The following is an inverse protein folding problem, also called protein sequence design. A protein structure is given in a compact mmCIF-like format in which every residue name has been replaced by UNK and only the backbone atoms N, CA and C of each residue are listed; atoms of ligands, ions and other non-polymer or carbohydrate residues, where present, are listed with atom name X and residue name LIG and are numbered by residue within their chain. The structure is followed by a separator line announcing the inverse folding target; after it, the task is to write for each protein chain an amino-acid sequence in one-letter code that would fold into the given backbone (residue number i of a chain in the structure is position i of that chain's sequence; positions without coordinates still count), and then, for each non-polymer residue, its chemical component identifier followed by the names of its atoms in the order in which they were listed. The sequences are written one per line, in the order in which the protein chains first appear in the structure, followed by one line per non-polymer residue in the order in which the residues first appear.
data_IF_055124478630
#
_entry.id   IF_055124478630
#
_cell.length_a   1.000
_cell.length_b   1.000
_cell.length_c   1.000
_cell.angle_alpha   90.00
_cell.angle_beta   90.00
_cell.angle_gamma   90.00
#
_symmetry.space_group_name_H-M   'P 1'
#
loop_
_entity.id
_entity.type
_entity.pdbx_description
1 polymer ?
#
# COMPACT_ATOMS: atom_id res chain seq x y z
N UNK A 1 86.17 7.45 -58.77
CA UNK A 1 86.60 8.49 -58.84
C UNK A 1 84.99 8.97 -58.44
N UNK A 2 85.82 10.30 -57.41
CA UNK A 2 84.62 11.30 -56.82
C UNK A 2 83.71 10.77 -55.64
N UNK A 3 84.26 10.83 -54.62
CA UNK A 3 84.61 12.22 -53.75
C UNK A 3 83.03 12.99 -53.22
N UNK A 4 82.69 13.17 -52.21
CA UNK A 4 82.91 14.25 -50.84
C UNK A 4 81.86 13.51 -50.16
N UNK A 5 82.47 14.19 -49.08
CA UNK A 5 81.73 14.42 -47.57
C UNK A 5 80.52 14.81 -46.74
N UNK A 6 80.09 14.25 -45.79
CA UNK A 6 80.90 14.57 -44.42
C UNK A 6 79.51 14.88 -43.21
N UNK A 7 79.87 14.27 -42.43
CA UNK A 7 79.35 15.16 -40.90
C UNK A 7 79.26 14.28 -39.78
N UNK A 8 79.84 13.67 -38.59
CA UNK A 8 79.92 13.25 -37.64
C UNK A 8 79.32 13.83 -36.72
N UNK A 9 77.91 13.53 -36.17
CA UNK A 9 77.81 13.62 -34.86
C UNK A 9 76.49 13.02 -34.14
N UNK A 10 76.71 11.68 -32.90
CA UNK A 10 76.47 11.79 -32.25
C UNK A 10 75.04 11.86 -31.49
N UNK A 11 73.79 10.74 -31.02
CA UNK A 11 73.32 10.75 -30.16
C UNK A 11 71.85 9.69 -30.00
N UNK A 12 71.68 9.45 -28.74
CA UNK A 12 71.57 8.68 -28.05
C UNK A 12 70.60 7.46 -28.46
N UNK A 13 70.57 6.25 -27.66
CA UNK A 13 70.10 4.90 -27.64
C UNK A 13 68.32 5.53 -27.07
N UNK A 14 67.44 5.26 -27.48
CA UNK A 14 65.73 5.21 -26.69
C UNK A 14 65.69 3.69 -26.93
N UNK A 15 65.22 2.55 -26.53
CA UNK A 15 64.59 1.32 -26.33
C UNK A 15 63.21 1.45 -26.19
N UNK A 16 62.28 1.40 -27.33
CA UNK A 16 61.08 1.36 -26.90
C UNK A 16 60.86 -0.04 -27.04
N UNK A 17 60.56 -0.60 -25.81
CA UNK A 17 59.42 -1.90 -25.68
C UNK A 17 58.21 -2.15 -26.30
N UNK A 18 57.60 -2.39 -27.39
CA UNK A 18 56.52 -2.35 -27.59
C UNK A 18 55.47 -3.00 -26.89
N UNK A 19 54.90 -3.32 -25.67
CA UNK A 19 54.05 -4.17 -25.23
C UNK A 19 52.75 -3.65 -25.97
N UNK A 20 52.39 -4.99 -26.75
CA UNK A 20 51.17 -4.84 -27.27
C UNK A 20 49.76 -5.57 -25.91
N UNK A 21 49.29 -4.04 -25.50
CA UNK A 21 48.24 -4.26 -24.58
C UNK A 21 47.00 -4.71 -25.48
N UNK A 22 45.97 -6.03 -25.26
CA UNK A 22 45.52 -6.73 -25.52
C UNK A 22 44.22 -6.17 -24.48
N UNK A 23 43.36 -4.89 -25.59
CA UNK A 23 42.65 -4.08 -24.60
C UNK A 23 41.16 -4.98 -24.86
N UNK A 24 40.77 -5.93 -23.91
CA UNK A 24 39.70 -6.34 -23.16
C UNK A 24 38.88 -5.31 -22.66
N UNK A 25 38.02 -4.90 -23.37
CA UNK A 25 36.60 -4.21 -23.02
C UNK A 25 35.77 -4.93 -22.45
N UNK A 26 36.35 -4.92 -21.08
CA UNK A 26 35.40 -5.61 -19.99
C UNK A 26 33.85 -4.51 -20.18
N UNK A 27 32.61 -5.29 -20.59
CA UNK A 27 31.47 -4.64 -20.78
C UNK A 27 30.94 -3.84 -19.29
N UNK A 28 30.94 -2.64 -19.29
CA UNK A 28 30.23 -2.35 -18.39
C UNK A 28 29.36 -2.91 -17.54
N UNK A 29 29.63 -3.16 -16.58
CA UNK A 29 28.88 -3.83 -15.30
C UNK A 29 27.42 -2.60 -15.74
N UNK A 30 26.02 -3.38 -16.39
CA UNK A 30 25.14 -2.46 -16.03
C UNK A 30 24.60 -1.86 -14.95
N UNK A 31 24.65 -0.66 -14.42
CA UNK A 31 24.32 0.01 -13.66
C UNK A 31 22.60 -1.15 -13.05
N UNK A 32 22.58 -1.35 -11.87
CA UNK A 32 21.53 -1.95 -11.13
C UNK A 32 20.27 -1.03 -11.88
N UNK A 33 19.44 -1.61 -12.34
CA UNK A 33 17.79 -0.82 -12.57
C UNK A 33 17.38 -0.31 -11.36
N UNK A 34 17.14 1.21 -10.94
CA UNK A 34 17.00 1.89 -10.08
C UNK A 34 15.71 0.89 -9.08
N UNK A 35 16.35 0.17 -8.41
CA UNK A 35 15.73 -0.28 -7.13
C UNK A 35 14.35 0.28 -6.77
N UNK A 36 13.28 0.74 -7.22
CA UNK A 36 12.39 1.10 -6.27
C UNK A 36 11.77 0.92 -5.17
N UNK A 37 11.98 1.27 -4.12
CA UNK A 37 11.71 0.79 -2.89
C UNK A 37 10.25 1.02 -2.64
N UNK A 38 9.18 0.17 -1.89
CA UNK A 38 7.76 1.36 -1.79
C UNK A 38 7.96 2.36 -0.70
N UNK A 39 8.91 2.25 0.48
CA UNK A 39 8.74 3.13 1.73
C UNK A 39 10.48 3.21 2.07
N UNK A 40 10.73 4.23 3.22
CA UNK A 40 12.14 3.88 4.11
C UNK A 40 12.20 3.30 5.21
N UNK A 41 11.24 2.33 5.54
CA UNK A 41 10.92 1.30 7.08
C UNK A 41 11.92 0.15 6.51
N UNK A 42 12.72 -0.40 7.73
CA UNK A 42 13.32 -1.18 7.52
C UNK A 42 13.27 -2.59 6.99
N UNK A 43 13.82 -3.09 6.08
CA UNK A 43 13.80 -4.48 6.10
C UNK A 43 14.35 -5.18 7.22
N UNK A 44 14.45 -6.54 6.98
CA UNK A 44 14.35 -7.16 8.25
C UNK A 44 15.94 -7.11 9.17
N UNK A 45 17.02 -6.81 8.35
CA UNK A 45 17.91 -6.68 9.30
C UNK A 45 18.51 -5.85 9.59
N UNK A 46 17.52 -5.01 10.54
CA UNK A 46 17.54 -3.62 11.49
C UNK A 46 16.66 -3.61 12.93
N UNK A 47 15.70 -4.46 12.68
CA UNK A 47 14.74 -4.47 13.64
C UNK A 47 15.28 -5.88 14.71
N UNK A 48 15.86 -5.77 15.68
CA UNK A 48 16.23 -6.86 16.53
C UNK A 48 15.05 -7.00 17.18
N UNK A 49 14.58 -7.10 17.47
CA UNK A 49 12.96 -8.68 17.41
C UNK A 49 11.79 -8.09 16.68
N UNK A 50 11.81 -7.80 15.53
CA UNK A 50 11.30 -8.74 14.22
C UNK A 50 11.45 -9.96 14.33
N UNK A 51 10.98 -10.92 14.62
CA UNK A 51 11.41 -12.35 14.00
C UNK A 51 10.50 -12.71 12.74
N UNK A 52 11.48 -12.90 11.51
CA UNK A 52 11.29 -13.38 10.54
C UNK A 52 9.57 -14.42 9.95
N UNK A 53 8.39 -13.98 10.34
CA UNK A 53 7.47 -14.32 9.61
C UNK A 53 6.42 -12.93 10.18
N UNK A 54 5.93 -12.48 9.13
CA UNK A 54 5.19 -11.53 8.88
C UNK A 54 4.53 -11.23 10.27
N UNK A 55 5.47 -10.04 10.79
CA UNK A 55 4.36 -9.24 11.87
C UNK A 55 3.22 -8.39 12.14
N UNK A 56 2.35 -8.41 12.35
CA UNK A 56 1.81 -7.47 13.50
C UNK A 56 2.41 -6.34 14.15
N UNK A 57 2.69 -5.16 13.46
CA UNK A 57 3.44 -4.00 14.24
C UNK A 57 2.13 -3.28 15.38
N UNK A 58 0.86 -2.99 14.59
CA UNK A 58 0.15 -2.65 15.49
C UNK A 58 -1.33 -2.97 15.09
N UNK A 59 -2.72 -2.63 15.51
CA UNK A 59 -3.74 -2.94 15.07
C UNK A 59 -4.61 -1.85 15.31
N UNK A 60 -5.55 -1.21 14.48
CA UNK A 60 -6.78 -0.64 14.74
C UNK A 60 -7.71 -1.61 16.04
N UNK A 61 -8.44 -0.75 16.97
CA UNK A 61 -9.31 -1.41 17.83
C UNK A 61 -10.81 -1.00 17.32
N UNK A 62 -11.16 -0.26 16.12
CA UNK A 62 -12.47 -0.91 14.99
C UNK A 62 -11.76 -1.46 13.84
N UNK A 63 -13.47 -2.41 13.22
CA UNK A 63 -13.13 -2.88 12.28
C UNK A 63 -13.77 -1.36 11.23
N UNK A 64 -15.06 -0.31 11.67
CA UNK A 64 -15.42 0.67 11.11
C UNK A 64 -14.23 1.68 10.66
N UNK A 65 -13.36 1.91 9.47
CA UNK A 65 -12.33 2.47 9.61
C UNK A 65 -12.89 4.10 8.22
N UNK A 66 -12.38 5.27 8.73
CA UNK A 66 -12.69 6.22 7.89
C UNK A 66 -11.06 7.03 7.20
N UNK A 67 -11.22 6.84 5.79
CA UNK A 67 -10.40 7.90 5.34
C UNK A 67 -10.18 9.28 4.48
N UNK A 68 -9.70 10.04 4.35
CA UNK A 68 -9.92 11.17 3.91
C UNK A 68 -8.61 11.98 2.95
N UNK A 69 -9.06 11.83 1.67
CA UNK A 69 -8.14 12.86 1.00
C UNK A 69 -7.52 14.40 0.91
N UNK A 70 -6.17 14.44 1.24
CA UNK A 70 -6.03 15.98 1.82
C UNK A 70 -6.03 16.58 0.44
N UNK A 71 -5.70 16.24 -0.54
CA UNK A 71 -5.67 17.47 -1.47
C UNK A 71 -5.39 15.62 -2.84
N UNK A 72 -5.05 15.80 -3.96
CA UNK A 72 -5.32 14.65 -5.15
C UNK A 72 -3.88 15.22 -5.79
N UNK A 73 -3.43 13.82 -7.12
CA UNK A 73 -2.43 14.76 -7.78
C UNK A 73 -2.86 15.23 -9.43
N UNK A 74 -2.53 15.95 -10.17
CA UNK A 74 -2.91 15.65 -11.88
C UNK A 74 -1.59 15.06 -12.62
N UNK A 75 -0.88 13.81 -12.53
CA UNK A 75 -0.61 12.93 -13.37
C UNK A 75 -1.99 12.30 -13.76
N UNK A 76 -2.57 12.01 -13.16
CA UNK A 76 -3.86 10.52 -13.88
C UNK A 76 -4.99 11.99 -13.83
N UNK A 77 -5.74 11.26 -15.08
CA UNK A 77 -6.98 12.23 -15.20
C UNK A 77 -7.72 12.48 -14.23
N UNK A 78 -9.07 13.05 -14.11
CA UNK A 78 -10.04 13.06 -13.56
C UNK A 78 -10.04 12.77 -12.16
N UNK A 79 -10.85 11.59 -11.72
CA UNK A 79 -11.02 11.12 -10.13
C UNK A 79 -10.13 9.61 -10.18
N UNK A 80 -9.05 9.38 -11.10
CA UNK A 80 -8.51 8.02 -11.26
C UNK A 80 -7.60 7.57 -10.08
N UNK A 81 -6.84 8.64 -9.77
CA UNK A 81 -6.24 8.19 -8.30
C UNK A 81 -6.99 7.93 -7.33
N UNK A 82 -7.84 8.69 -6.96
CA UNK A 82 -8.82 8.59 -6.15
C UNK A 82 -9.29 7.08 -6.19
N UNK A 83 -10.06 6.54 -6.83
CA UNK A 83 -11.07 5.56 -7.52
C UNK A 83 -9.57 3.73 -7.56
N UNK A 84 -8.46 4.55 -7.79
CA UNK A 84 -7.16 3.48 -7.60
C UNK A 84 -6.97 3.32 -6.07
N UNK A 85 -6.89 4.43 -5.10
CA UNK A 85 -6.88 4.11 -4.38
C UNK A 85 -8.15 3.34 -3.19
N UNK A 86 -9.25 4.27 -3.66
CA UNK A 86 -10.74 2.92 -2.90
C UNK A 86 -10.39 1.43 -3.70
N UNK A 87 -10.27 1.32 -4.49
CA UNK A 87 -10.10 -0.20 -4.89
C UNK A 87 -8.73 -0.59 -4.00
N UNK A 88 -7.98 -0.01 -3.57
CA UNK A 88 -6.89 -0.64 -2.97
C UNK A 88 -7.49 -0.71 -1.73
N UNK A 89 -8.16 -0.21 -0.79
CA UNK A 89 -8.96 -0.42 0.37
C UNK A 89 -9.32 -1.72 -0.14
N UNK A 90 -10.34 -2.23 -0.67
CA UNK A 90 -10.85 -3.07 -1.46
C UNK A 90 -10.33 -4.39 -1.65
N UNK A 91 -9.40 -4.36 -1.63
CA UNK A 91 -8.54 -5.65 -1.82
C UNK A 91 -7.91 -6.02 -0.54
N UNK A 92 -8.03 -5.15 1.09
CA UNK A 92 -8.25 -5.70 1.57
C UNK A 92 -9.36 -5.81 2.91
N UNK A 93 -10.68 -4.77 2.22
CA UNK A 93 -11.68 -5.62 3.38
C UNK A 93 -12.77 -6.50 2.36
N UNK A 94 -12.31 -6.95 1.43
CA UNK A 94 -12.28 -8.21 0.48
C UNK A 94 -11.71 -9.55 1.56
N UNK A 95 -11.21 -9.10 2.31
CA UNK A 95 -10.18 -10.93 2.81
C UNK A 95 -10.48 -10.57 4.26
N UNK A 96 -11.05 -9.04 4.83
CA UNK A 96 -10.95 -9.09 6.52
C UNK A 96 -12.73 -8.57 6.63
N UNK A 97 -12.84 -8.31 8.03
CA UNK A 97 -14.24 -8.09 8.34
C UNK A 97 -13.74 -6.65 8.00
N UNK A 98 -13.20 -5.59 7.92
CA UNK A 98 -12.99 -4.29 7.94
C UNK A 98 -13.63 -3.66 6.80
N UNK A 99 -14.48 -2.36 7.35
CA UNK A 99 -15.44 -1.43 6.32
C UNK A 99 -14.22 -0.21 5.95
N UNK A 100 -13.90 0.42 5.07
CA UNK A 100 -13.45 2.01 4.49
C UNK A 100 -14.48 2.59 4.32
N UNK A 101 -14.82 3.53 4.85
CA UNK A 101 -15.78 5.10 4.60
C UNK A 101 -14.82 6.24 4.27
N UNK A 102 -14.96 7.17 3.31
CA UNK A 102 -14.90 8.44 2.57
C UNK A 102 -15.52 9.28 3.47
N UNK A 103 -14.37 10.20 4.50
CA UNK A 103 -14.99 10.96 5.93
C UNK A 103 -15.24 12.50 5.18
N UNK A 104 -15.76 13.29 5.40
CA UNK A 104 -16.57 14.27 4.17
C UNK A 104 -15.61 15.66 5.15
N UNK A 105 -14.91 15.43 5.80
CA UNK A 105 -13.46 16.35 6.18
C UNK A 105 -12.36 15.33 7.10
N UNK A 106 -11.26 16.22 7.58
CA UNK A 106 -9.90 15.53 8.02
C UNK A 106 -10.48 15.04 9.20
N UNK A 107 -11.28 15.86 10.38
CA UNK A 107 -10.93 15.73 11.66
C UNK A 107 -11.93 14.43 11.89
N UNK A 108 -12.82 14.07 10.37
CA UNK A 108 -13.44 12.47 11.03
C UNK A 108 -12.75 11.69 10.59
N UNK A 109 -11.48 11.54 10.33
CA UNK A 109 -10.73 10.61 9.42
C UNK A 109 -10.13 10.14 10.52
N UNK A 110 -10.02 8.44 9.96
CA UNK A 110 -8.54 7.74 10.93
C UNK A 110 -7.97 7.70 10.15
N UNK A 111 -7.53 7.85 9.08
CA UNK A 111 -6.58 7.78 7.72
C UNK A 111 -6.73 9.03 6.99
N UNK A 112 -5.51 9.64 7.13
CA UNK A 112 -5.37 10.69 6.11
C UNK A 112 -4.44 10.43 4.98
N UNK A 113 -4.82 10.85 3.88
CA UNK A 113 -4.39 10.53 2.07
C UNK A 113 -3.84 11.90 1.42
N UNK A 114 -2.57 11.96 1.74
CA UNK A 114 -2.29 13.08 0.46
C UNK A 114 -0.91 13.08 0.00
N UNK A 115 -1.01 13.54 -1.28
CA UNK A 115 0.45 13.87 -2.11
C UNK A 115 0.84 14.88 -1.62
N UNK A 116 2.50 14.61 -1.58
CA UNK A 116 3.56 15.65 -1.06
C UNK A 116 4.58 15.81 -1.77
N UNK A 117 5.97 16.53 -1.71
CA UNK A 117 7.40 16.72 -2.26
C UNK A 117 8.04 16.66 -1.22
N UNK A 118 8.93 16.56 -1.12
CA UNK A 118 10.37 16.42 -0.29
C UNK A 118 10.05 16.81 0.79
N UNK A 119 10.72 17.72 1.87
CA UNK A 119 9.85 17.76 3.08
C UNK A 119 8.46 18.28 3.27
N UNK A 120 7.77 17.53 3.73
CA UNK A 120 5.94 18.07 3.70
C UNK A 120 6.11 17.70 5.44
N UNK A 121 6.77 18.31 6.35
CA UNK A 121 6.04 18.51 7.89
C UNK A 121 5.89 17.68 8.60
N UNK A 122 6.30 16.27 8.19
CA UNK A 122 5.85 14.96 9.06
C UNK A 122 7.52 14.29 9.90
N UNK A 123 8.47 14.67 9.28
CA UNK A 123 9.64 14.32 9.32
C UNK A 123 10.55 13.52 8.68
N UNK A 124 9.77 12.79 7.59
CA UNK A 124 10.65 12.07 6.66
C UNK A 124 10.24 12.38 5.16
N UNK A 125 11.20 13.39 4.99
CA UNK A 125 10.81 13.57 3.78
C UNK A 125 11.54 13.33 2.41
N UNK A 126 10.62 13.10 1.37
CA UNK A 126 10.51 12.75 0.04
C UNK A 126 12.16 13.04 -0.48
N UNK A 127 12.31 12.01 -1.68
CA UNK A 127 13.99 12.25 -2.34
C UNK A 127 13.51 12.54 -3.82
N UNK A 128 12.61 12.58 -4.06
CA UNK A 128 12.42 12.85 -5.92
C UNK A 128 11.82 12.14 -6.70
N UNK A 129 12.51 11.93 -7.84
CA UNK A 129 12.13 11.22 -8.88
C UNK A 129 12.60 9.76 -8.38
N UNK A 130 12.59 8.75 -8.45
CA UNK A 130 12.90 7.39 -7.95
C UNK A 130 13.02 6.81 -6.34
N UNK A 131 13.81 5.71 -6.13
CA UNK A 131 13.53 5.01 -4.58
C UNK A 131 12.10 5.12 -3.83
N UNK A 132 12.07 5.88 -2.98
CA UNK A 132 11.05 6.20 -1.97
C UNK A 132 9.78 6.24 -2.71
N UNK A 133 8.91 5.55 -2.93
CA UNK A 133 7.49 5.83 -3.71
C UNK A 133 6.36 6.75 -3.14
N UNK A 134 5.95 6.01 -1.66
CA UNK A 134 5.14 6.60 -0.48
C UNK A 134 5.70 6.07 1.01
N UNK A 135 4.74 6.66 1.79
CA UNK A 135 5.45 5.64 3.13
C UNK A 135 3.97 6.25 4.14
N UNK A 136 3.51 5.28 4.79
CA UNK A 136 2.58 5.00 5.58
C UNK A 136 2.93 5.27 6.94
N UNK A 137 2.24 5.51 8.56
CA UNK A 137 2.35 5.23 9.40
C UNK A 137 1.19 4.28 10.02
N UNK A 138 2.32 3.18 11.18
CA UNK A 138 0.97 2.23 11.50
C UNK A 138 0.20 2.53 12.64
N UNK A 139 -0.84 1.96 13.03
CA UNK A 139 -1.74 2.22 13.89
C UNK A 139 -1.49 2.46 14.77
N UNK A 140 -2.25 3.61 15.58
CA UNK A 140 -1.25 3.52 17.25
C UNK A 140 -2.51 3.57 18.26
N UNK A 141 -2.93 2.32 18.99
CA UNK A 141 -3.93 2.07 19.90
C UNK A 141 -3.62 2.90 20.91
N UNK A 142 -2.55 3.10 21.29
CA UNK A 142 -2.60 4.59 22.52
C UNK A 142 -2.40 5.70 22.64
N UNK A 143 -2.61 6.76 21.51
CA UNK A 143 -3.23 7.72 21.09
C UNK A 143 -4.15 7.95 20.05
N UNK A 144 -5.12 9.15 19.98
CA UNK A 144 -5.70 9.24 18.86
C UNK A 144 -5.02 10.19 17.82
N UNK A 145 -3.90 9.43 17.39
CA UNK A 145 -3.30 10.36 16.38
C UNK A 145 -4.03 9.31 14.78
N UNK A 146 -3.99 10.50 14.13
CA UNK A 146 -4.77 10.07 12.53
C UNK A 146 -3.18 9.49 12.35
N UNK A 147 -3.58 8.28 11.79
CA UNK A 147 -2.51 7.30 10.51
C UNK A 147 -2.38 8.36 9.31
N UNK A 148 -1.37 8.63 8.30
CA UNK A 148 -0.90 8.85 7.18
C UNK A 148 -0.68 7.92 6.18
N UNK A 149 -1.10 8.47 5.12
CA UNK A 149 -0.58 7.90 3.98
C UNK A 149 -0.21 9.23 2.63
N UNK A 150 1.14 8.71 2.85
CA UNK A 150 1.77 10.10 1.76
C UNK A 150 2.56 9.29 0.34
N UNK A 151 1.82 9.83 -0.54
CA UNK A 151 2.44 9.40 -2.06
C UNK A 151 3.52 10.53 -2.56
N UNK A 152 4.87 10.07 -2.72
CA UNK A 152 5.41 10.77 -3.41
C UNK A 152 4.98 11.75 -4.81
N UNK A 153 4.78 13.13 -5.18
CA UNK A 153 4.00 14.02 -5.86
C UNK A 153 5.10 14.20 -6.95
N UNK A 154 6.38 13.91 -7.34
CA UNK A 154 7.38 14.12 -7.55
C UNK A 154 7.52 12.73 -8.71
N UNK A 155 6.84 11.53 -8.18
CA UNK A 155 6.89 10.21 -9.16
C UNK A 155 5.84 10.37 -10.14
N UNK A 156 6.48 9.27 -11.19
CA UNK A 156 5.44 9.08 -12.29
C UNK A 156 4.69 8.32 -12.20
N UNK A 157 3.15 8.47 -11.53
CA UNK A 157 2.17 7.68 -11.13
C UNK A 157 1.33 7.19 -12.94
N UNK A 158 0.83 5.88 -12.96
CA UNK A 158 0.52 5.25 -13.87
C UNK A 158 -0.75 4.45 -13.01
N UNK A 159 -2.02 4.22 -13.83
CA UNK A 159 -3.00 3.31 -14.03
C UNK A 159 -2.24 2.33 -14.85
N UNK A 160 -1.49 1.12 -14.59
CA UNK A 160 -1.04 0.22 -15.57
C UNK A 160 -0.15 -1.09 -14.95
N UNK A 161 -0.87 -2.42 -15.64
CA UNK A 161 -0.19 -3.74 -15.57
C UNK A 161 1.07 -3.85 -16.50
N UNK A 162 1.36 -3.00 -17.04
CA UNK A 162 2.41 -3.34 -17.90
C UNK A 162 4.12 -3.35 -17.51
N UNK A 163 4.42 -1.79 -17.11
CA UNK A 163 5.53 -1.03 -16.45
C UNK A 163 5.14 -0.07 -15.69
N UNK A 164 6.66 0.67 -14.79
CA UNK A 164 5.69 1.85 -14.12
C UNK A 164 5.60 1.88 -13.60
N UNK A 165 5.74 2.92 -12.15
CA UNK A 165 4.58 3.57 -10.76
C UNK A 165 3.50 2.97 -10.89
N UNK A 166 2.56 1.49 -10.48
CA UNK A 166 1.45 1.66 -10.76
C UNK A 166 1.01 1.86 -9.39
N UNK A 167 -0.43 3.14 -9.57
CA UNK A 167 -0.79 3.78 -8.40
C UNK A 167 -1.20 2.87 -7.09
N UNK A 168 -2.02 2.11 -7.88
CA UNK A 168 -2.85 0.86 -7.12
C UNK A 168 -2.29 0.39 -6.32
N UNK A 169 -0.76 -0.47 -6.85
CA UNK A 169 -0.46 -1.46 -6.38
C UNK A 169 0.64 -0.58 -4.80
N UNK A 170 0.88 0.39 -5.37
CA UNK A 170 1.72 1.33 -3.98
C UNK A 170 0.82 1.83 -3.05
N UNK A 171 -0.13 2.41 -3.41
CA UNK A 171 -1.69 2.30 -2.35
C UNK A 171 -2.02 1.27 -1.57
N UNK A 172 -2.07 -0.03 -2.73
CA UNK A 172 -2.53 -1.86 -1.72
C UNK A 172 -0.87 -1.68 -0.57
N UNK A 173 0.47 -1.96 -1.16
CA UNK A 173 1.05 -1.52 0.02
C UNK A 173 1.05 -0.90 1.64
N UNK A 174 1.05 0.58 0.98
CA UNK A 174 1.07 1.66 1.90
C UNK A 174 -0.07 1.22 2.93
N UNK A 175 -1.55 1.21 2.30
CA UNK A 175 -2.60 0.27 3.59
C UNK A 175 -2.51 -0.60 4.15
N UNK A 176 -1.75 -1.59 3.78
CA UNK A 176 -1.41 -2.79 5.08
C UNK A 176 -0.20 -2.27 6.17
N UNK A 177 0.55 -1.24 5.73
CA UNK A 177 1.03 -0.66 6.80
C UNK A 177 0.25 -0.03 7.66
N UNK A 178 -1.05 0.64 7.32
CA UNK A 178 -2.01 1.70 7.61
C UNK A 178 -2.94 0.67 8.39
N UNK A 179 -2.88 -0.43 7.96
CA UNK A 179 -3.20 -1.80 8.89
C UNK A 179 -2.83 -2.50 9.87
N UNK A 180 -1.32 -2.40 9.86
CA UNK A 180 -0.86 -3.09 10.89
C UNK A 180 0.49 -4.07 10.26
N UNK A 181 0.39 -4.41 9.03
CA UNK A 181 1.12 -4.95 8.59
C UNK A 181 2.77 -4.26 8.34
N UNK A 182 3.98 -5.23 8.81
CA UNK A 182 5.15 -5.10 8.25
C UNK A 182 5.58 -5.45 6.74
N UNK A 183 6.59 -5.02 6.40
CA UNK A 183 6.87 -6.00 5.41
C UNK A 183 7.08 -7.35 5.54
N UNK A 184 6.50 -8.15 4.23
CA UNK A 184 6.51 -10.02 3.60
C UNK A 184 8.29 -9.92 3.86
N UNK A 185 8.55 -11.38 3.94
CA UNK A 185 10.02 -11.84 3.48
C UNK A 185 10.01 -12.32 2.03
N UNK A 186 8.29 -12.96 1.76
CA UNK A 186 8.32 -13.44 0.41
C UNK A 186 8.21 -12.60 -0.68
N UNK A 187 9.28 -12.43 -1.67
CA UNK A 187 9.08 -11.65 -2.76
C UNK A 187 8.48 -11.36 -3.42
N UNK A 188 7.31 -12.69 -3.43
CA UNK A 188 6.07 -12.55 -4.30
C UNK A 188 5.05 -11.71 -3.47
N UNK A 189 5.38 -11.72 -2.57
CA UNK A 189 4.13 -10.66 -1.64
C UNK A 189 3.90 -9.38 -1.35
N UNK A 190 2.68 -8.93 -1.90
CA UNK A 190 2.24 -7.49 -2.40
C UNK A 190 2.89 -6.28 -1.08
N UNK A 191 3.04 -6.84 -0.03
CA UNK A 191 3.90 -6.47 1.14
C UNK A 191 5.71 -7.08 1.17
N UNK A 192 6.09 -7.06 0.29
CA UNK A 192 7.53 -7.15 0.13
C UNK A 192 8.15 -5.70 -0.14
N UNK A 193 9.12 -5.51 0.88
CA UNK A 193 9.65 -4.12 0.96
C UNK A 193 10.42 -3.70 -0.37
N UNK A 194 10.61 -4.22 -1.68
CA UNK A 194 10.81 -3.77 -2.79
C UNK A 194 9.68 -3.71 -3.60
N UNK A 195 9.36 -2.51 -4.44
CA UNK A 195 8.59 -2.49 -5.97
C UNK A 195 9.34 -3.14 -6.97
N UNK A 196 8.79 -4.48 -7.03
CA UNK A 196 9.27 -4.93 -8.52
C UNK A 196 8.24 -5.12 -9.74
N UNK A 197 7.24 -4.15 -9.72
CA UNK A 197 6.07 -3.80 -10.80
C UNK A 197 4.96 -4.11 -10.17
N UNK A 198 3.70 -4.16 -11.35
CA UNK A 198 2.58 -3.82 -10.59
C UNK A 198 1.92 -5.02 -10.29
N UNK A 199 1.56 -4.91 -8.98
CA UNK A 199 1.17 -6.15 -8.43
C UNK A 199 -0.48 -6.23 -7.51
N UNK A 200 -1.95 -6.44 -9.00
CA UNK A 200 -2.65 -5.60 -8.31
C UNK A 200 -3.91 -6.85 -7.04
N UNK A 201 -3.24 -7.27 -6.51
CA UNK A 201 -3.50 -8.55 -5.94
C UNK A 201 -2.60 -8.98 -4.03
N UNK A 202 -3.64 -9.19 -3.35
CA UNK A 202 -2.91 -9.80 -2.04
C UNK A 202 -2.55 -11.26 -2.61
N UNK A 203 -1.21 -11.50 -2.18
CA UNK A 203 -0.94 -12.97 -2.07
C UNK A 203 -1.64 -13.73 -1.27
N UNK A 204 -1.28 -15.23 -1.08
CA UNK A 204 -1.70 -15.75 0.34
C UNK A 204 -0.77 -15.50 1.40
N UNK A 205 0.23 -14.95 1.50
CA UNK A 205 0.68 -14.55 2.94
C UNK A 205 0.44 -13.31 3.29
N UNK A 206 0.01 -12.23 2.19
CA UNK A 206 -0.79 -11.04 2.69
C UNK A 206 -2.09 -10.67 2.94
N UNK A 207 -2.40 -12.17 2.42
CA UNK A 207 -4.19 -12.56 3.19
C UNK A 207 -4.02 -13.18 4.45
N UNK A 208 -2.82 -14.03 4.45
CA UNK A 208 -3.09 -14.88 6.13
C UNK A 208 -2.28 -13.59 6.85
N UNK A 209 -1.41 -12.86 6.75
CA UNK A 209 -0.92 -11.95 7.47
C UNK A 209 -1.81 -10.58 8.30
N UNK A 210 -2.81 -10.43 6.89
CA UNK A 210 -4.42 -9.70 7.38
C UNK A 210 -5.29 -10.39 8.24
N UNK A 211 -5.44 -11.43 7.84
CA UNK A 211 -6.87 -12.40 8.86
C UNK A 211 -6.06 -13.27 10.11
N UNK A 212 -4.62 -12.59 10.62
CA UNK A 212 -4.21 -13.05 11.60
C UNK A 212 -4.90 -11.74 12.75
N UNK A 213 -4.58 -10.52 11.80
CA UNK A 213 -5.11 -9.26 12.98
C UNK A 213 -6.42 -9.28 12.91
N UNK A 214 -6.85 -9.33 11.88
CA UNK A 214 -8.58 -9.00 12.33
C UNK A 214 -9.37 -10.00 11.93
N UNK A 215 -9.63 -11.53 11.29
CA UNK A 215 -9.88 -12.34 11.11
C UNK A 215 -10.02 -11.87 9.61
N UNK A 216 -10.95 -13.60 9.47
CA UNK A 216 -11.89 -13.24 7.62
C UNK A 216 -12.86 -13.05 7.63
N UNK A 217 -13.18 -12.61 6.29
CA UNK A 217 -14.48 -11.73 5.90
C UNK A 217 -15.53 -12.60 6.22
N UNK A 218 -16.40 -11.90 7.06
CA UNK A 218 -17.65 -13.29 7.68
C UNK A 218 -18.47 -12.86 6.08
N UNK A 219 -18.81 -13.46 5.94
CA UNK A 219 -20.19 -13.85 4.75
C UNK A 219 -21.00 -12.64 5.21
N UNK A 220 -21.59 -11.62 4.18
CA UNK A 220 -22.63 -10.97 4.18
C UNK A 220 -23.67 -11.74 5.17
N UNK A 221 -24.14 -11.19 6.34
CA UNK A 221 -25.18 -11.29 7.44
C UNK A 221 -26.27 -11.75 6.27
N UNK A 222 -26.94 -12.92 6.32
CA UNK A 222 -28.19 -13.20 5.08
C UNK A 222 -29.31 -12.36 5.76
N UNK A 223 -29.52 -11.09 4.77
CA UNK A 223 -30.74 -10.36 4.90
C UNK A 223 -31.79 -10.55 5.55
N UNK A 224 -32.00 -9.69 6.87
CA UNK A 224 -33.04 -10.17 7.74
C UNK A 224 -34.29 -11.31 7.17
N UNK A 225 -34.45 -12.53 7.50
CA UNK A 225 -35.61 -13.01 6.50
C UNK A 225 -36.91 -12.06 6.84
N UNK A 226 -37.47 -12.00 5.27
CA UNK A 226 -38.38 -11.04 5.38
C UNK A 226 -40.09 -11.83 6.25
N UNK A 227 -40.48 -11.33 7.24
CA UNK A 227 -41.72 -11.95 7.61
C UNK A 227 -42.22 -12.63 6.90
N UNK A 228 -43.03 -13.87 6.88
CA UNK A 228 -43.69 -14.77 6.35
C UNK A 228 -44.76 -13.98 5.34
N UNK A 229 -44.95 -14.14 4.06
CA UNK A 229 -46.18 -13.29 3.50
C UNK A 229 -47.49 -13.34 4.31
N UNK A 230 -47.84 -14.37 4.95
CA UNK A 230 -49.08 -14.66 5.57
C UNK A 230 -48.74 -13.88 7.17
N UNK A 231 -47.83 -13.27 7.44
CA UNK A 231 -47.93 -12.77 9.00
C UNK A 231 -48.90 -11.17 8.99
N UNK A 232 -49.98 -11.46 10.11
CA UNK A 232 -50.68 -10.29 10.18
C UNK A 232 -50.11 -8.97 11.03
N UNK A 233 -50.11 -7.77 10.24
CA UNK A 233 -49.12 -7.12 10.75
C UNK A 233 -49.18 -6.98 12.27
N UNK A 234 -48.52 -6.88 13.12
CA UNK A 234 -48.45 -6.35 14.39
C UNK A 234 -49.75 -5.43 14.72
N UNK A 235 -50.62 -5.13 15.81
CA UNK A 235 -51.26 -4.67 16.19
C UNK A 235 -50.74 -3.09 16.27
N UNK A 236 -50.84 -2.14 15.72
CA UNK A 236 -50.66 -1.02 16.07
C UNK A 236 -51.25 -0.19 17.74
N UNK A 237 -50.21 0.57 18.62
CA UNK A 237 -49.78 0.97 19.59
C UNK A 237 -51.25 1.42 20.08
N UNK A 238 -51.67 0.38 21.42
CA UNK A 238 -53.02 0.51 22.05
C UNK A 238 -54.28 0.15 21.58
N UNK A 239 -53.50 -1.15 20.63
CA UNK A 239 -54.57 -1.95 20.18
C UNK A 239 -54.82 -2.91 20.67
N UNK A 240 -53.20 -3.39 21.52
CA UNK A 240 -52.89 -4.94 22.24
C UNK A 240 -52.77 -4.50 23.54
N UNK A 241 -53.37 -4.59 24.38
CA UNK A 241 -53.14 -4.22 25.65
C UNK A 241 -52.33 -5.09 26.81
N UNK A 242 -51.94 -6.54 26.57
CA UNK A 242 -51.08 -7.38 26.82
C UNK A 242 -50.08 -7.09 26.32
N UNK A 243 -49.49 -7.08 25.06
CA UNK A 243 -48.25 -6.79 24.40
C UNK A 243 -48.15 -8.36 23.58
N UNK A 244 -49.00 -8.86 23.97
CA UNK A 244 -48.95 -10.33 23.50
C UNK A 244 -48.73 -11.01 21.66
N UNK A 245 -48.53 -9.45 21.09
CA UNK A 245 -48.57 -9.72 20.13
C UNK A 245 -50.09 -10.12 19.08
N UNK A 246 -51.62 -9.97 19.73
CA UNK A 246 -52.36 -10.56 19.28
C UNK A 246 -53.48 -8.65 19.84
N UNK A 247 -54.00 -8.24 18.25
CA UNK A 247 -55.10 -7.19 18.66
C UNK A 247 -56.34 -7.44 19.63
N UNK A 248 -56.56 -6.82 20.80
CA UNK A 248 -57.72 -7.09 21.62
C UNK A 248 -59.10 -7.53 20.92
N UNK A 249 -59.35 -7.20 19.93
CA UNK A 249 -60.56 -7.23 18.92
C UNK A 249 -60.39 -8.44 18.49
N UNK A 250 -59.18 -9.28 18.12
CA UNK A 250 -59.56 -10.70 17.84
C UNK A 250 -58.42 -11.85 18.44
N UNK A 251 -58.93 -11.63 19.92
CA UNK A 251 -58.77 -12.04 21.24
C UNK A 251 -60.33 -12.86 21.22
N UNK A 252 -60.63 -14.35 21.02
CA UNK A 252 -62.03 -14.72 21.12
C UNK A 252 -61.64 -14.97 22.41
N UNK A 253 -62.47 -14.77 22.97
CA UNK A 253 -62.79 -15.14 24.75
C UNK A 253 -63.00 -16.46 24.70
N UNK A 254 -62.32 -17.28 25.21
CA UNK A 254 -62.42 -18.59 25.59
C UNK A 254 -63.59 -18.20 26.71
N UNK A 255 -64.52 -18.58 26.64
CA UNK A 255 -65.48 -18.46 27.86
C UNK A 255 -65.16 -20.28 28.30
N UNK A 256 -64.67 -20.53 29.56
CA UNK A 256 -64.64 -21.65 29.49
C UNK A 256 -63.57 -22.22 30.78
#
# INVERSE_FOLDING_TARGET
MKQTFSHITTLLLLISSLTLACSLTIPAASSPEPQYRYDDLPGEANESEAISEYRAISKWDSLAITYFFENGTDQLDGDVERDLIRRAFTLWSAQTPLTFTEASNRADADITVAWAVRDHNDGDPFDGPGDVLAHASFPNPYDNSQVILHFDDEERWVDSETRNVDLLTVAAHEIGHTLGLAHSSDPNALMFASYSGPHRSLSDDDIAGIQAIYGMASAPEPAPEAPPQDATPPPTQGQDSDEDGIADQDEVLVTG
#
